data_IF_040909016175
#
_entry.id   IF_040909016175
#
_cell.length_a   1.000
_cell.length_b   1.000
_cell.length_c   1.000
_cell.angle_alpha   90.00
_cell.angle_beta   90.00
_cell.angle_gamma   90.00
#
_symmetry.space_group_name_H-M   'P 1'
#
loop_
_entity.id
_entity.type
_entity.pdbx_description
1 polymer ?
#
# COMPACT_ATOMS: atom_id res chain seq x y z
N UNK A 1 2.57 -3.96 3.29
CA UNK A 1 3.89 -5.50 3.81
C UNK A 1 5.34 -4.92 4.06
N UNK A 2 5.64 -3.75 3.34
CA UNK A 2 7.12 -3.55 3.14
C UNK A 2 7.32 -3.32 4.40
N UNK A 3 6.29 -2.01 5.04
CA UNK A 3 6.87 -1.64 6.45
C UNK A 3 6.28 -2.21 7.82
N UNK A 4 5.88 -3.54 7.95
CA UNK A 4 5.89 -4.77 8.47
C UNK A 4 6.80 -5.13 8.51
N UNK A 5 7.31 -5.91 7.52
CA UNK A 5 8.50 -6.84 7.25
C UNK A 5 9.71 -5.80 7.61
N UNK A 6 9.99 -5.05 7.48
CA UNK A 6 11.45 -4.03 7.64
C UNK A 6 11.27 -4.03 9.57
N UNK A 7 9.94 -3.73 9.74
CA UNK A 7 9.96 -3.19 11.26
C UNK A 7 10.19 -4.52 12.35
N UNK A 8 9.91 -5.64 11.70
CA UNK A 8 9.51 -7.00 12.45
C UNK A 8 10.26 -7.67 12.59
N UNK A 9 11.32 -7.69 10.88
CA UNK A 9 12.48 -8.38 10.75
C UNK A 9 14.04 -7.55 11.21
N UNK A 10 13.70 -6.37 11.57
CA UNK A 10 15.11 -5.42 12.20
C UNK A 10 15.06 -5.55 13.93
N UNK A 11 13.71 -5.62 14.54
CA UNK A 11 13.41 -5.75 15.64
C UNK A 11 13.75 -7.70 16.32
N UNK A 12 13.96 -8.37 14.99
CA UNK A 12 14.00 -9.98 15.56
C UNK A 12 15.82 -10.15 15.36
N UNK A 13 16.27 -9.66 14.37
CA UNK A 13 17.90 -9.72 14.40
C UNK A 13 17.92 -8.61 15.41
N UNK A 14 17.31 -7.60 16.21
CA UNK A 14 18.12 -7.09 17.23
C UNK A 14 18.10 -8.27 18.34
N UNK A 15 16.69 -8.69 18.80
CA UNK A 15 16.66 -9.54 19.41
C UNK A 15 17.58 -10.67 19.51
N UNK A 16 18.09 -11.39 18.48
CA UNK A 16 18.61 -12.50 18.30
C UNK A 16 20.33 -12.10 18.63
N UNK A 17 20.68 -10.92 18.05
CA UNK A 17 21.78 -10.23 18.18
C UNK A 17 21.76 -10.40 19.79
N UNK A 18 21.34 -9.33 20.90
CA UNK A 18 20.70 -9.12 22.05
C UNK A 18 20.79 -10.78 22.82
N UNK A 19 20.01 -11.79 22.54
CA UNK A 19 20.41 -12.79 22.97
C UNK A 19 22.05 -13.65 23.14
N UNK A 20 22.27 -13.47 22.05
CA UNK A 20 23.61 -14.46 21.67
C UNK A 20 24.48 -13.56 22.23
N UNK A 21 24.53 -11.85 22.28
CA UNK A 21 25.13 -11.59 23.36
C UNK A 21 25.64 -11.88 24.86
N UNK A 22 24.18 -12.70 25.57
CA UNK A 22 23.90 -12.87 26.65
C UNK A 22 24.35 -14.22 27.09
N UNK A 23 24.78 -14.79 25.72
CA UNK A 23 25.28 -16.23 26.21
C UNK A 23 23.84 -17.38 25.56
N UNK A 24 23.19 -16.64 25.19
CA UNK A 24 22.07 -17.55 25.48
C UNK A 24 21.63 -18.34 23.45
N UNK A 25 23.13 -19.28 22.85
CA UNK A 25 23.53 -19.70 21.86
C UNK A 25 21.96 -20.76 21.29
N UNK A 26 21.79 -21.49 21.83
CA UNK A 26 21.05 -22.25 22.30
C UNK A 26 19.56 -22.25 21.66
N UNK A 27 19.15 -20.77 22.41
CA UNK A 27 17.99 -20.30 22.46
C UNK A 27 17.50 -19.11 21.63
N UNK A 28 18.76 -18.31 21.03
CA UNK A 28 18.46 -17.33 20.68
C UNK A 28 17.41 -16.70 19.35
N UNK A 29 16.74 -17.65 18.59
CA UNK A 29 16.48 -17.90 17.84
C UNK A 29 14.81 -17.75 17.89
N UNK A 30 14.87 -18.42 19.64
CA UNK A 30 13.61 -18.78 20.30
C UNK A 30 12.67 -17.64 20.53
N UNK A 31 12.94 -16.72 19.98
CA UNK A 31 11.75 -15.44 19.81
C UNK A 31 10.13 -15.22 19.07
N UNK A 32 9.50 -15.61 20.11
CA UNK A 32 7.73 -15.38 19.62
C UNK A 32 7.94 -14.28 19.29
N UNK A 33 6.81 -14.45 18.18
CA UNK A 33 5.90 -12.99 17.32
C UNK A 33 4.50 -13.20 17.93
N UNK A 34 3.76 -12.40 18.44
CA UNK A 34 2.44 -12.71 18.55
C UNK A 34 1.52 -12.77 17.78
N UNK A 35 0.73 -13.35 17.81
CA UNK A 35 -0.08 -13.73 17.05
C UNK A 35 -1.24 -12.84 16.08
N UNK A 36 -1.22 -11.60 16.79
CA UNK A 36 -2.10 -10.63 16.63
C UNK A 36 -0.74 -9.53 15.17
N UNK A 37 0.48 -9.49 15.38
CA UNK A 37 1.55 -8.96 14.58
C UNK A 37 1.51 -9.86 13.30
N UNK A 38 1.38 -11.31 13.36
CA UNK A 38 0.75 -12.46 12.53
C UNK A 38 -0.53 -12.28 11.08
N UNK A 39 -1.26 -11.78 12.05
CA UNK A 39 -2.72 -11.36 11.35
C UNK A 39 -2.43 -10.30 10.78
N UNK A 40 -2.11 -9.15 11.26
CA UNK A 40 -1.84 -7.94 10.67
C UNK A 40 -0.83 -7.86 9.31
N UNK A 41 0.13 -8.35 9.58
CA UNK A 41 1.13 -8.78 8.52
C UNK A 41 0.09 -9.63 7.37
N UNK A 42 -0.37 -10.65 7.81
CA UNK A 42 -1.54 -11.57 6.96
C UNK A 42 -2.28 -10.22 5.96
N UNK A 43 -2.94 -9.77 6.56
CA UNK A 43 -3.94 -8.63 5.93
C UNK A 43 -3.01 -7.95 5.20
N UNK A 44 -1.91 -7.30 5.45
CA UNK A 44 -1.21 -6.23 4.90
C UNK A 44 -1.21 -7.42 3.46
N UNK A 45 -0.24 -8.52 3.54
CA UNK A 45 -0.15 -8.93 2.21
C UNK A 45 -0.81 -9.33 1.39
N UNK A 46 -2.14 -9.86 1.69
CA UNK A 46 -3.61 -9.84 1.28
C UNK A 46 -4.06 -8.63 0.59
N UNK A 47 -3.47 -7.67 0.54
CA UNK A 47 -3.98 -6.19 0.08
C UNK A 47 -2.72 -5.64 -0.92
N UNK A 48 -1.60 -6.34 -0.42
CA UNK A 48 0.07 -6.76 -1.35
C UNK A 48 -0.43 -6.95 -2.88
N UNK A 49 -0.75 -8.41 -2.52
CA UNK A 49 -0.81 -9.10 -3.36
C UNK A 49 -2.11 -8.59 -4.42
N UNK A 50 -3.56 -8.42 -3.65
CA UNK A 50 -5.11 -8.60 -4.02
C UNK A 50 -4.94 -7.24 -4.76
N UNK A 51 -4.18 -5.95 -5.06
CA UNK A 51 -4.40 -4.78 -5.00
C UNK A 51 -3.77 -4.92 -6.65
N UNK A 52 -2.51 -5.11 -7.04
CA UNK A 52 -2.40 -5.61 -8.43
C UNK A 52 -3.24 -6.34 -9.07
N UNK A 53 -3.95 -7.58 -8.93
CA UNK A 53 -4.55 -8.46 -9.06
C UNK A 53 -6.12 -7.39 -9.53
N UNK A 54 -6.21 -6.81 -9.08
CA UNK A 54 -7.62 -5.95 -9.43
C UNK A 54 -7.72 -5.13 -10.19
N UNK A 55 -6.22 -4.52 -10.27
CA UNK A 55 -5.81 -3.30 -11.20
C UNK A 55 -5.73 -4.23 -12.23
N UNK A 56 -5.22 -5.47 -12.46
CA UNK A 56 -5.19 -5.98 -13.95
C UNK A 56 -6.30 -6.54 -14.30
N UNK A 57 -7.17 -6.78 -14.07
CA UNK A 57 -8.57 -6.78 -15.03
C UNK A 57 -9.18 -5.28 -15.38
N UNK A 58 -9.01 -4.23 -14.65
CA UNK A 58 -9.24 -3.44 -14.63
C UNK A 58 -7.90 -2.62 -16.07
N UNK A 59 -6.75 -3.29 -16.41
CA UNK A 59 -6.15 -3.11 -17.29
C UNK A 59 -6.47 -3.32 -18.60
N UNK A 60 -7.43 -4.32 -18.56
CA UNK A 60 -7.82 -5.34 -19.67
C UNK A 60 -9.47 -4.51 -20.35
N UNK A 61 -9.82 -3.94 -19.92
CA UNK A 61 -11.03 -2.36 -20.40
C UNK A 61 -10.46 -1.86 -21.16
N UNK A 62 -11.49 -1.50 -21.91
CA UNK A 62 -11.34 -0.62 -23.12
C UNK A 62 -11.67 0.64 -22.47
N UNK A 63 -11.24 1.87 -22.50
CA UNK A 63 -10.94 3.30 -21.97
C UNK A 63 -11.71 4.20 -23.63
N UNK A 64 -12.69 4.99 -23.38
CA UNK A 64 -12.81 6.03 -24.72
C UNK A 64 -11.58 7.03 -24.59
N UNK A 65 -11.09 7.20 -25.77
CA UNK A 65 -10.03 8.04 -25.38
C UNK A 65 -10.16 9.48 -25.37
N UNK A 66 -11.79 10.01 -26.01
CA UNK A 66 -12.40 11.23 -25.48
C UNK A 66 -12.29 11.15 -24.00
N UNK A 67 -12.50 10.60 -22.85
CA UNK A 67 -12.95 10.93 -21.89
C UNK A 67 -10.98 10.61 -21.07
N UNK A 68 -10.09 10.08 -21.85
CA UNK A 68 -9.11 10.33 -21.21
C UNK A 68 -8.33 11.90 -21.78
N UNK A 69 -8.81 12.36 -22.40
CA UNK A 69 -8.47 13.91 -23.45
C UNK A 69 -9.01 14.86 -22.23
N UNK A 70 -9.96 14.45 -21.20
CA UNK A 70 -10.43 15.39 -19.99
C UNK A 70 -9.66 15.25 -18.78
N UNK A 71 -8.90 14.33 -18.61
CA UNK A 71 -8.41 14.08 -17.41
C UNK A 71 -6.65 14.23 -17.46
N UNK A 72 -6.27 14.37 -18.69
CA UNK A 72 -5.20 14.50 -18.96
C UNK A 72 -4.37 15.92 -19.91
N UNK A 73 -5.16 17.00 -19.52
CA UNK A 73 -5.31 18.22 -20.16
C UNK A 73 -4.12 18.67 -20.43
N UNK A 74 -3.07 18.69 -19.77
CA UNK A 74 -1.49 18.59 -20.20
C UNK A 74 -1.10 18.05 -21.64
N UNK A 75 -1.68 16.61 -21.72
CA UNK A 75 -1.16 16.07 -23.01
C UNK A 75 -1.96 16.76 -24.23
N UNK A 76 -3.54 16.80 -24.12
CA UNK A 76 -4.12 17.76 -24.84
C UNK A 76 -3.15 18.94 -25.47
N UNK A 77 -2.70 19.59 -24.58
CA UNK A 77 -2.34 21.11 -24.76
C UNK A 77 -0.70 20.63 -25.77
N UNK A 78 0.28 19.57 -25.28
CA UNK A 78 0.91 19.32 -25.57
C UNK A 78 0.87 19.12 -27.24
N UNK A 79 0.41 18.10 -27.27
CA UNK A 79 -0.41 17.47 -28.80
C UNK A 79 -1.29 18.53 -29.51
N UNK A 80 -0.97 19.86 -29.25
CA UNK A 80 -1.83 20.84 -30.10
C UNK A 80 -1.68 20.71 -31.48
N UNK A 81 -2.38 20.82 -32.50
CA UNK A 81 -1.64 20.08 -34.23
C UNK A 81 -1.07 18.76 -34.52
N UNK A 82 -1.26 17.95 -33.58
CA UNK A 82 -1.11 16.63 -34.18
C UNK A 82 -1.93 15.84 -35.09
N UNK A 83 -1.82 15.20 -35.26
CA UNK A 83 -2.97 14.13 -36.39
C UNK A 83 -4.02 13.94 -34.95
N UNK A 84 -5.23 13.10 -35.35
CA UNK A 84 -6.06 12.71 -33.98
C UNK A 84 -5.67 11.52 -33.91
N UNK A 85 -4.73 10.83 -34.83
CA UNK A 85 -4.57 9.09 -34.54
C UNK A 85 -3.32 9.15 -33.67
N UNK A 86 -1.91 9.99 -34.17
CA UNK A 86 -1.25 10.63 -33.09
C UNK A 86 -1.62 10.86 -31.87
N UNK A 87 -2.09 11.04 -31.53
CA UNK A 87 -2.93 12.36 -29.99
C UNK A 87 -3.17 11.14 -29.34
N UNK A 88 -4.34 10.46 -30.09
CA UNK A 88 -4.80 8.93 -29.14
C UNK A 88 -3.83 7.89 -29.18
N UNK A 89 -2.92 7.76 -29.85
CA UNK A 89 -1.62 6.61 -29.42
C UNK A 89 -0.70 7.15 -28.24
N UNK A 90 -0.72 8.31 -28.41
CA UNK A 90 0.28 9.48 -27.02
C UNK A 90 -1.20 8.95 -26.10
N UNK A 91 -2.05 9.47 -25.56
CA UNK A 91 -2.73 9.68 -24.43
C UNK A 91 -3.08 8.20 -24.12
N UNK A 92 -3.41 6.83 -25.23
CA UNK A 92 -3.22 5.49 -24.78
C UNK A 92 -1.49 5.40 -23.92
N UNK A 93 -0.49 5.48 -24.21
CA UNK A 93 0.54 5.65 -23.40
C UNK A 93 0.43 5.92 -21.48
N UNK A 94 -0.10 6.70 -21.74
CA UNK A 94 -0.32 7.31 -20.09
C UNK A 94 -1.86 6.65 -19.71
N UNK A 95 -2.21 6.08 -20.44
CA UNK A 95 -3.91 4.70 -19.96
C UNK A 95 -3.49 3.34 -20.21
N UNK A 96 -3.62 2.48 -19.11
CA UNK A 96 -3.43 1.16 -19.65
C UNK A 96 -5.00 0.36 -19.27
N UNK A 97 -5.82 0.70 -20.35
CA UNK A 97 -7.50 0.74 -19.96
C UNK A 97 -7.87 1.65 -19.10
N UNK A 98 -8.43 1.29 -18.10
CA UNK A 98 -9.02 2.52 -17.44
C UNK A 98 -8.17 2.73 -16.51
N UNK A 99 -6.93 2.88 -16.19
CA UNK A 99 -6.11 3.25 -14.98
C UNK A 99 -4.91 4.61 -15.52
N UNK A 100 -5.11 5.07 -14.89
CA UNK A 100 -3.74 6.44 -15.29
C UNK A 100 -2.57 5.68 -14.42
N UNK A 101 -1.23 6.08 -15.45
CA UNK A 101 -0.05 5.68 -14.74
C UNK A 101 1.26 6.96 -15.39
N UNK A 102 2.02 6.63 -14.95
CA UNK A 102 3.38 7.58 -14.75
C UNK A 102 3.74 7.00 -16.00
N UNK A 103 4.44 7.64 -16.63
CA UNK A 103 5.46 6.93 -18.00
C UNK A 103 6.88 6.82 -17.16
N UNK A 104 7.73 7.55 -16.37
CA UNK A 104 8.83 7.29 -15.81
C UNK A 104 8.35 7.47 -14.39
N UNK A 105 9.51 6.72 -13.46
CA UNK A 105 9.58 6.70 -12.17
C UNK A 105 9.48 7.99 -11.37
N UNK A 106 10.17 9.13 -12.22
CA UNK A 106 10.40 10.43 -11.75
C UNK A 106 8.96 11.27 -11.79
N UNK A 107 7.63 10.98 -12.50
CA UNK A 107 6.81 11.64 -12.00
C UNK A 107 6.19 11.27 -11.39
N UNK A 108 6.11 10.21 -10.57
CA UNK A 108 5.64 9.90 -9.28
C UNK A 108 5.67 11.26 -8.24
N UNK A 109 4.13 11.61 -7.65
CA UNK A 109 3.72 11.73 -6.54
C UNK A 109 3.33 11.47 -5.12
N UNK A 110 3.20 12.08 -4.39
CA UNK A 110 2.86 11.72 -2.95
C UNK A 110 1.34 11.65 -2.65
N UNK A 111 1.48 12.47 -3.54
CA UNK A 111 -0.66 13.08 -3.90
C UNK A 111 -0.97 11.71 -4.40
N UNK A 112 -0.58 10.84 -5.31
CA UNK A 112 -0.75 9.72 -5.89
C UNK A 112 -1.12 8.59 -4.89
N UNK A 113 -0.64 8.46 -3.53
CA UNK A 113 -0.97 7.71 -2.60
C UNK A 113 -2.15 7.69 -2.34
N UNK A 114 -2.80 8.81 -1.99
CA UNK A 114 -4.13 9.06 -1.64
C UNK A 114 -5.48 9.47 -2.78
N UNK A 115 -5.02 9.56 -3.92
CA UNK A 115 -5.69 10.34 -5.38
C UNK A 115 -6.50 9.19 -6.32
N UNK A 116 -7.30 9.18 -6.60
CA UNK A 116 -7.53 7.92 -7.51
C UNK A 116 -6.58 7.57 -8.18
N UNK A 117 -7.01 6.25 -8.90
CA UNK A 117 -5.98 5.66 -10.14
C UNK A 117 -6.72 5.53 -11.61
N UNK A 118 -8.16 5.55 -11.23
CA UNK A 118 -8.93 5.44 -12.55
C UNK A 118 -9.42 6.73 -13.27
N UNK A 119 -9.07 6.97 -14.59
CA UNK A 119 -9.67 8.09 -15.36
C UNK A 119 -11.11 9.04 -14.34
N UNK A 120 -12.16 7.80 -14.08
CA UNK A 120 -13.24 9.32 -13.71
C UNK A 120 -12.63 9.77 -12.25
N UNK A 121 -11.39 9.31 -11.68
CA UNK A 121 -11.59 9.71 -9.83
C UNK A 121 -9.80 9.91 -9.97
N UNK A 122 -8.97 9.99 -11.06
CA UNK A 122 -7.90 10.37 -11.17
C UNK A 122 -7.39 11.35 -10.03
N UNK A 123 -7.75 12.78 -9.88
CA UNK A 123 -7.94 14.05 -9.81
C UNK A 123 -8.72 14.23 -8.40
N UNK A 124 -9.61 12.98 -7.95
CA UNK A 124 -9.98 13.46 -6.84
C UNK A 124 -9.74 12.40 -5.93
N UNK A 125 -9.38 13.12 -4.32
CA UNK A 125 -9.48 12.19 -3.06
C UNK A 125 -9.75 10.92 -2.71
N UNK A 126 -9.07 10.26 -2.90
CA UNK A 126 -9.84 8.98 -2.42
C UNK A 126 -9.51 8.85 -1.25
N UNK A 127 -10.65 8.72 0.18
CA UNK A 127 -10.66 8.49 0.96
C UNK A 127 -10.43 7.01 1.67
N UNK A 128 -10.74 6.15 0.49
CA UNK A 128 -10.27 4.27 1.29
C UNK A 128 -8.82 4.57 1.09
N UNK A 129 -8.22 5.15 0.20
CA UNK A 129 -6.75 5.14 -0.10
C UNK A 129 -6.07 5.87 1.18
N UNK A 130 -6.44 6.97 1.25
CA UNK A 130 -6.32 7.86 2.52
C UNK A 130 -6.09 7.01 4.14
N UNK A 131 -7.50 6.80 3.97
CA UNK A 131 -8.29 6.15 5.27
C UNK A 131 -7.01 4.65 5.70
N UNK A 132 -6.60 4.07 4.77
CA UNK A 132 -5.94 2.90 4.85
C UNK A 132 -4.57 2.99 5.06
N UNK A 133 -3.59 4.53 4.30
CA UNK A 133 -2.74 4.87 4.92
C UNK A 133 -2.28 5.13 6.32
N UNK A 134 -3.18 6.03 6.55
CA UNK A 134 -3.35 6.69 7.62
C UNK A 134 -3.16 5.64 8.59
N UNK A 135 -4.04 4.40 8.77
CA UNK A 135 -4.01 3.31 9.67
C UNK A 135 -3.54 2.49 9.95
N UNK A 136 -2.62 2.14 8.73
CA UNK A 136 -0.94 1.84 8.67
C UNK A 136 0.23 2.40 8.95
N UNK A 137 0.37 3.54 8.92
CA UNK A 137 1.18 3.91 9.68
C UNK A 137 1.09 4.39 11.14
N UNK A 138 0.20 4.83 11.59
CA UNK A 138 -0.70 4.79 13.29
C UNK A 138 -0.04 3.29 13.94
N UNK A 139 -0.64 2.00 12.82
CA UNK A 139 -0.83 1.10 13.77
C UNK A 139 0.72 0.38 13.60
N UNK A 140 2.07 0.78 12.71
CA UNK A 140 3.11 -0.04 11.79
C UNK A 140 3.68 1.27 13.28
N UNK A 141 3.62 2.48 12.98
CA UNK A 141 4.62 3.60 14.11
C UNK A 141 4.68 3.16 15.37
N UNK A 142 2.85 2.89 15.77
CA UNK A 142 2.90 2.98 17.12
C UNK A 142 3.50 1.42 17.55
N UNK A 143 3.40 0.17 16.98
CA UNK A 143 4.12 -1.16 16.90
C UNK A 143 5.54 -0.57 17.29
N UNK A 144 6.13 -0.27 16.13
CA UNK A 144 7.81 0.14 16.00
C UNK A 144 8.27 0.83 17.46
N UNK A 145 7.23 1.80 18.09
CA UNK A 145 7.64 2.64 18.93
C UNK A 145 7.91 1.68 20.11
N UNK A 146 7.01 0.89 20.44
CA UNK A 146 6.66 0.06 21.69
C UNK A 146 7.64 -1.02 21.56
N UNK A 147 7.97 -2.04 20.22
CA UNK A 147 9.35 -2.36 20.01
C UNK A 147 10.25 -1.37 20.51
N UNK A 148 10.89 -0.65 20.09
CA UNK A 148 11.82 0.30 20.43
C UNK A 148 11.99 0.40 22.02
N UNK A 149 11.27 0.65 22.83
CA UNK A 149 10.88 1.23 24.23
C UNK A 149 11.30 -0.73 25.03
N UNK A 150 10.05 -1.66 24.14
CA UNK A 150 10.90 -2.95 24.74
C UNK A 150 12.27 -3.76 24.54
N UNK A 151 12.62 -3.32 23.65
CA UNK A 151 14.17 -3.67 23.28
C UNK A 151 15.49 -2.88 24.50
N UNK A 152 14.90 -1.42 24.32
CA UNK A 152 16.12 -0.60 25.13
C UNK A 152 15.55 -0.54 26.63
N UNK A 153 14.58 -1.18 26.67
CA UNK A 153 14.56 -1.37 28.37
C UNK A 153 14.75 -3.63 28.48
N UNK A 154 15.34 -3.98 27.87
CA UNK A 154 15.55 -5.29 27.82
C UNK A 154 17.11 -5.43 28.17
N UNK A 155 17.72 -3.95 28.64
CA UNK A 155 19.36 -4.24 28.83
C UNK A 155 19.29 -5.35 30.57
N UNK A 156 17.95 -5.19 31.05
CA UNK A 156 17.81 -5.44 32.32
C UNK A 156 17.37 -6.93 32.39
N UNK A 157 17.12 -7.88 31.20
CA UNK A 157 16.40 -8.91 31.08
C UNK A 157 17.66 -10.01 30.92
N UNK A 158 17.50 -10.75 31.37
CA UNK A 158 18.36 -12.38 30.99
C UNK A 158 18.30 -12.65 29.46
N UNK A 159 17.14 -12.77 28.70
CA UNK A 159 16.87 -13.18 27.94
C UNK A 159 14.97 -12.22 26.76
N UNK A 160 15.44 -12.08 25.72
CA UNK A 160 14.36 -11.64 24.55
C UNK A 160 13.56 -13.38 24.09
N UNK A 161 12.59 -13.86 24.74
CA UNK A 161 11.63 -14.70 24.33
C UNK A 161 10.31 -14.31 23.41
N UNK A 162 10.05 -13.11 23.81
CA UNK A 162 9.08 -12.83 22.63
C UNK A 162 8.77 -11.31 22.28
N UNK A 163 7.83 -10.62 21.21
CA UNK A 163 7.85 -9.60 21.65
C UNK A 163 6.58 -9.21 22.09
N UNK A 164 6.43 -7.60 22.21
CA UNK A 164 5.38 -7.47 22.98
C UNK A 164 3.70 -7.27 22.14
N UNK A 165 3.04 -8.02 22.31
CA UNK A 165 1.32 -7.94 21.78
C UNK A 165 0.94 -6.58 21.67
N UNK A 166 0.14 -6.39 20.78
CA UNK A 166 -0.80 -5.43 20.37
C UNK A 166 -2.16 -5.68 20.22
N UNK A 167 -2.94 -4.48 20.33
CA UNK A 167 -4.61 -4.81 20.61
C UNK A 167 -5.21 -5.63 19.34
N UNK A 168 -5.84 -6.51 20.21
CA UNK A 168 -6.56 -7.59 18.83
C UNK A 168 -7.78 -6.08 18.25
N UNK A 169 -8.35 -5.58 19.11
CA UNK A 169 -9.24 -4.47 18.32
C UNK A 169 -7.99 -3.60 17.09
N UNK A 170 -7.01 -3.53 17.82
CA UNK A 170 -6.40 -2.85 16.38
C UNK A 170 -6.06 -3.87 15.49
N UNK A 171 -5.43 -5.07 15.29
CA UNK A 171 -5.52 -6.11 14.20
C UNK A 171 -7.13 -6.23 13.29
N UNK A 172 -8.28 -5.67 13.91
CA UNK A 172 -9.44 -6.00 13.70
C UNK A 172 -9.75 -4.74 12.68
N UNK A 173 -9.62 -3.85 13.42
CA UNK A 173 -9.11 -2.41 12.60
C UNK A 173 -8.50 -2.48 11.87
N UNK A 174 -7.40 -2.82 11.53
CA UNK A 174 -6.73 -3.15 10.32
C UNK A 174 -7.19 -4.06 9.16
N UNK A 175 -7.47 -5.13 9.58
CA UNK A 175 -8.68 -5.75 9.01
C UNK A 175 -9.70 -5.16 8.00
N UNK A 176 -10.26 -4.44 9.03
CA UNK A 176 -11.36 -3.36 8.17
C UNK A 176 -10.72 -2.36 7.45
N UNK A 177 -10.39 -1.64 7.76
CA UNK A 177 -8.93 -0.69 6.64
C UNK A 177 -9.32 -1.38 5.61
N UNK A 178 -8.34 -2.51 5.35
CA UNK A 178 -7.72 -3.24 4.22
C UNK A 178 -8.81 -3.77 3.68
N UNK A 179 -9.81 -4.45 3.93
CA UNK A 179 -10.87 -5.03 3.55
C UNK A 179 -11.53 -3.91 2.58
N UNK A 180 -11.87 -2.98 3.45
CA UNK A 180 -12.67 -2.00 2.95
C UNK A 180 -12.24 -0.81 1.41
N UNK A 181 -10.42 -0.80 1.58
CA UNK A 181 -9.38 -0.53 0.64
C UNK A 181 -9.57 -1.55 -0.30
N UNK A 182 -9.46 -2.88 -0.81
CA UNK A 182 -9.82 -3.46 -1.51
C UNK A 182 -11.42 -3.46 -2.44
N UNK A 183 -11.76 -3.45 -1.38
CA UNK A 183 -13.38 -3.39 -2.13
C UNK A 183 -13.64 -2.58 -2.78
N UNK A 184 -13.55 -0.70 -2.07
CA UNK A 184 -13.77 0.33 -2.88
C UNK A 184 -12.48 0.12 -4.35
N UNK A 185 -11.47 -0.30 -3.97
CA UNK A 185 -10.54 -0.34 -4.79
C UNK A 185 -11.28 -1.21 -6.50
N UNK A 186 -12.07 -2.60 -6.00
CA UNK A 186 -12.84 -3.09 -6.77
C UNK A 186 -13.90 -3.25 -7.53
N UNK A 187 -14.55 -1.88 -7.13
CA UNK A 187 -15.19 -1.14 -7.58
C UNK A 187 -15.23 -0.16 -8.81
N UNK A 188 -15.50 -0.16 -9.71
CA UNK A 188 -14.84 0.55 -11.06
C UNK A 188 -15.39 2.11 -11.46
N UNK A 189 -14.77 2.91 -11.66
CA UNK A 189 -14.89 4.24 -10.86
C UNK A 189 -14.58 5.08 -12.48
N UNK A 190 -15.48 4.44 -13.64
CA UNK A 190 -15.37 4.98 -14.61
C UNK A 190 -16.68 6.43 -14.80
N UNK A 191 -16.23 7.55 -15.63
CA UNK A 191 -17.15 8.07 -15.70
C UNK A 191 -18.56 7.23 -16.53
N UNK A 192 -19.63 7.67 -15.99
CA UNK A 192 -20.77 6.87 -16.83
C UNK A 192 -21.07 8.24 -18.32
N UNK A 193 -19.99 6.86 -19.14
CA UNK A 193 -20.46 6.97 -20.44
C UNK A 193 -21.73 6.76 -20.92
N UNK A 194 -22.57 7.59 -21.58
CA UNK A 194 -23.46 7.33 -22.07
C UNK A 194 -23.76 6.04 -22.57
N UNK A 195 -24.31 4.98 -22.64
CA UNK A 195 -24.73 4.21 -23.22
C UNK A 195 -25.44 4.40 -24.74
N UNK A 196 -24.58 4.48 -25.82
CA UNK A 196 -25.28 4.80 -27.10
C UNK A 196 -24.77 3.21 -27.63
#
# INVERSE_FOLDING_TARGET
>A
MSLWTIVVLSAFLTAIVFNLRKGHVGTALDVAIPEEVWVAMGISTASFVGSPLILQEKRKKKTNVTELETYVPELKQALDGESKERRAEEIRRYAAGNLIRNLKPEDARLNELITGEEVGNVKVLDLSRLQNLFFTLIIVGMYAASLGLFLAGAADTELVSQFPAFSSSAAVLLGISHGGYLMNKAVDKQPEGEND
#
